data_IF_910193362929
#
_entry.id   IF_910193362929
#
_cell.length_a   1.000
_cell.length_b   1.000
_cell.length_c   1.000
_cell.angle_alpha   90.00
_cell.angle_beta   90.00
_cell.angle_gamma   90.00
#
_symmetry.space_group_name_H-M   'P 1'
#
loop_
_entity.id
_entity.type
_entity.pdbx_description
1 polymer ?
#
# COMPACT_ATOMS: atom_id res chain seq x y z
N UNK A 1 -0.52 7.06 22.42
CA UNK A 1 0.20 8.71 22.04
C UNK A 1 0.76 8.43 20.43
N UNK A 2 0.06 8.79 19.56
CA UNK A 2 0.70 8.91 17.78
C UNK A 2 2.07 9.60 18.23
N UNK A 3 3.40 8.98 17.86
CA UNK A 3 4.73 9.33 17.28
C UNK A 3 4.80 10.28 16.33
N UNK A 4 5.15 11.99 15.63
CA UNK A 4 4.74 12.00 14.50
C UNK A 4 6.08 11.94 14.26
N UNK A 5 6.35 11.15 12.50
CA UNK A 5 7.48 11.01 11.83
C UNK A 5 7.83 12.29 10.78
N UNK A 6 8.41 13.05 11.23
CA UNK A 6 8.97 14.56 10.55
C UNK A 6 9.74 14.69 9.79
N UNK A 7 10.56 15.05 8.98
CA UNK A 7 11.64 14.94 8.22
C UNK A 7 12.77 15.58 9.50
N UNK A 8 12.26 16.13 11.06
CA UNK A 8 13.26 16.57 11.72
C UNK A 8 13.46 15.11 12.81
N UNK A 9 12.42 14.51 12.66
CA UNK A 9 12.24 12.89 13.37
C UNK A 9 14.15 12.57 13.39
N UNK A 10 14.52 12.60 14.64
CA UNK A 10 15.75 11.61 14.73
C UNK A 10 15.60 10.63 14.88
N UNK A 11 16.49 9.39 14.68
CA UNK A 11 16.76 7.95 14.71
C UNK A 11 15.91 7.43 15.98
N UNK A 12 15.86 8.57 17.11
CA UNK A 12 15.10 7.88 18.67
C UNK A 12 13.53 7.91 17.84
N UNK A 13 13.11 8.51 17.03
CA UNK A 13 11.51 8.55 16.77
C UNK A 13 11.19 6.84 15.69
N UNK A 14 12.24 6.64 15.12
CA UNK A 14 11.87 5.59 14.40
C UNK A 14 12.38 4.13 15.32
N UNK A 15 13.32 4.53 16.09
CA UNK A 15 13.46 3.19 17.57
C UNK A 15 12.48 2.94 17.85
N UNK A 16 11.87 3.92 18.18
CA UNK A 16 10.34 4.05 19.24
C UNK A 16 9.16 3.39 18.38
N UNK A 17 9.26 3.66 17.19
CA UNK A 17 7.60 2.88 16.53
C UNK A 17 7.94 1.25 16.03
N UNK A 18 9.80 1.22 15.43
CA UNK A 18 10.05 -0.02 15.04
C UNK A 18 9.86 -0.55 16.45
N UNK A 19 10.56 -0.25 17.79
CA UNK A 19 10.38 -1.17 19.16
C UNK A 19 8.52 -1.38 19.10
N UNK A 20 7.57 -0.33 18.99
CA UNK A 20 6.42 -0.49 19.67
C UNK A 20 5.92 -1.40 18.69
N UNK A 21 6.13 -2.15 17.25
CA UNK A 21 6.12 -3.36 16.90
C UNK A 21 6.79 -4.57 17.22
N UNK A 22 7.26 -4.69 18.66
CA UNK A 22 8.06 -5.57 18.97
C UNK A 22 8.58 -6.67 18.35
N UNK A 23 9.81 -5.52 17.69
CA UNK A 23 11.16 -6.16 16.86
C UNK A 23 12.25 -5.66 18.07
N UNK A 24 12.29 -6.94 18.29
CA UNK A 24 13.83 -6.81 18.88
C UNK A 24 15.40 -6.54 18.29
N UNK A 25 15.06 -4.74 18.56
CA UNK A 25 16.15 -3.90 17.92
C UNK A 25 17.00 -3.77 18.67
N UNK A 26 17.41 -3.99 20.14
CA UNK A 26 18.56 -4.74 20.93
C UNK A 26 19.86 -4.95 20.36
N UNK A 27 20.10 -3.93 19.67
CA UNK A 27 21.98 -4.51 19.58
C UNK A 27 21.88 -3.75 17.84
N UNK A 28 20.86 -3.27 17.03
CA UNK A 28 20.85 -3.23 15.99
C UNK A 28 21.21 -1.89 15.06
N UNK A 29 22.52 -2.17 14.25
CA UNK A 29 23.10 -1.41 13.52
C UNK A 29 22.43 -0.18 13.25
N UNK A 30 23.34 1.01 13.73
CA UNK A 30 23.27 2.31 13.30
C UNK A 30 23.43 2.65 11.67
N UNK A 31 23.81 1.79 11.56
CA UNK A 31 23.39 2.02 9.78
C UNK A 31 22.53 1.63 9.01
N UNK A 32 21.86 0.52 9.41
CA UNK A 32 20.52 0.26 9.36
C UNK A 32 19.51 1.18 9.74
N UNK A 33 19.37 1.87 10.99
CA UNK A 33 18.46 2.74 11.11
C UNK A 33 18.60 4.12 10.65
N UNK A 34 19.97 4.13 10.15
CA UNK A 34 19.77 5.57 9.00
C UNK A 34 19.81 5.25 7.83
N UNK A 35 19.80 4.16 6.96
CA UNK A 35 19.05 3.65 5.67
C UNK A 35 17.73 3.65 5.53
N UNK A 36 16.90 2.65 6.65
CA UNK A 36 15.71 3.42 6.63
C UNK A 36 15.18 4.88 6.71
N UNK A 37 15.88 5.73 7.40
CA UNK A 37 15.34 6.85 7.94
C UNK A 37 16.12 7.64 6.31
N UNK A 38 16.83 7.46 5.50
CA UNK A 38 16.99 7.97 4.25
C UNK A 38 16.36 7.61 3.22
N UNK A 39 15.78 6.11 3.30
CA UNK A 39 15.03 6.07 2.33
C UNK A 39 13.19 6.44 2.90
N UNK A 40 12.80 7.10 4.18
CA UNK A 40 11.80 7.74 4.25
C UNK A 40 11.24 9.25 3.83
N UNK A 41 13.08 9.54 4.01
CA UNK A 41 13.33 11.16 3.36
C UNK A 41 13.20 11.21 2.02
N UNK A 42 13.52 10.11 1.48
CA UNK A 42 13.65 9.73 -0.23
C UNK A 42 12.22 10.11 -0.61
N UNK A 43 11.62 9.42 0.24
CA UNK A 43 9.85 8.59 -0.27
C UNK A 43 9.12 10.07 -0.10
N UNK A 44 9.49 10.60 1.34
CA UNK A 44 8.39 12.06 1.63
C UNK A 44 9.18 13.05 0.92
N UNK A 45 10.15 13.51 -0.33
CA UNK A 45 10.07 14.00 -1.14
C UNK A 45 9.95 13.63 -2.62
N UNK A 46 9.49 13.09 -2.44
CA UNK A 46 8.04 11.95 -3.56
C UNK A 46 7.33 12.37 -3.46
N UNK A 47 6.71 13.00 -2.63
CA UNK A 47 5.27 13.43 -2.08
C UNK A 47 4.64 11.76 -1.15
N UNK A 48 4.98 10.88 -0.52
CA UNK A 48 4.67 10.14 0.53
C UNK A 48 4.71 10.67 1.78
N UNK A 49 3.83 10.31 2.75
CA UNK A 49 3.56 10.43 4.04
C UNK A 49 3.13 9.79 4.81
N UNK A 50 4.22 8.99 5.90
CA UNK A 50 4.00 8.09 6.43
C UNK A 50 3.71 8.39 8.00
N UNK A 51 3.55 9.53 8.35
CA UNK A 51 3.00 10.14 9.60
C UNK A 51 1.30 9.34 9.77
N UNK A 52 0.65 8.99 8.65
CA UNK A 52 -0.39 8.82 8.69
C UNK A 52 -0.72 7.33 7.95
N UNK A 53 0.58 6.37 7.77
CA UNK A 53 0.48 5.36 6.43
C UNK A 53 1.48 4.59 7.30
N UNK A 54 1.23 4.20 8.78
CA UNK A 54 2.04 3.14 9.57
C UNK A 54 2.23 1.81 9.23
N UNK A 55 1.43 1.20 8.44
CA UNK A 55 1.80 0.18 8.04
C UNK A 55 2.37 0.17 6.77
N UNK A 56 2.39 1.28 5.60
CA UNK A 56 3.61 1.28 4.38
C UNK A 56 4.73 1.52 5.61
N UNK A 57 5.13 2.24 6.80
CA UNK A 57 5.99 2.42 7.27
C UNK A 57 6.66 1.14 7.53
N UNK A 58 5.86 0.43 8.38
CA UNK A 58 6.51 -1.27 8.77
C UNK A 58 7.17 -2.11 7.67
N UNK A 59 6.31 -1.82 6.49
CA UNK A 59 7.11 -2.84 5.63
C UNK A 59 7.74 -2.31 4.90
N UNK A 60 8.43 -1.11 4.62
CA UNK A 60 9.53 -0.67 4.32
C UNK A 60 10.37 -0.98 5.49
N UNK A 61 10.29 -0.70 6.41
CA UNK A 61 11.31 -1.33 7.87
C UNK A 61 11.94 -2.57 7.55
N UNK A 62 10.54 -3.64 7.28
CA UNK A 62 10.57 -5.16 7.13
C UNK A 62 11.52 -5.60 5.81
N UNK A 63 11.39 -4.46 4.65
CA UNK A 63 12.14 -4.87 3.29
C UNK A 63 13.58 -4.41 3.50
N UNK A 64 14.22 -3.10 4.78
CA UNK A 64 15.45 -2.88 4.91
C UNK A 64 15.61 -3.83 6.20
N UNK A 65 14.96 -4.61 6.88
CA UNK A 65 15.60 -5.41 7.65
C UNK A 65 15.82 -7.09 6.94
N UNK A 66 15.15 -7.13 5.80
CA UNK A 66 15.33 -8.68 4.78
C UNK A 66 13.98 -9.33 5.86
N UNK A 67 13.42 -8.86 6.27
CA UNK A 67 12.41 -9.56 7.55
C UNK A 67 10.78 -9.58 6.35
N UNK A 68 11.00 -8.97 5.16
CA UNK A 68 10.02 -8.78 4.19
C UNK A 68 9.53 -10.14 3.68
N UNK A 69 8.30 -11.05 3.71
CA UNK A 69 8.16 -11.68 2.36
C UNK A 69 7.00 -11.46 2.01
N UNK A 70 6.96 -11.54 0.35
CA UNK A 70 6.41 -11.16 -0.60
C UNK A 70 5.00 -12.53 -0.48
N UNK A 71 3.83 -12.16 -0.67
CA UNK A 71 2.67 -13.15 -0.46
C UNK A 71 2.50 -13.51 -1.63
N UNK A 72 2.75 -12.41 -3.50
CA UNK A 72 2.67 -12.66 -4.50
C UNK A 72 3.44 -11.42 -5.19
N UNK A 73 3.49 -12.20 -6.84
CA UNK A 73 3.94 -11.14 -7.38
C UNK A 73 3.16 -10.57 -8.74
N UNK A 74 3.07 -9.33 -8.24
CA UNK A 74 1.91 -8.60 -9.41
C UNK A 74 2.55 -8.23 -10.89
N UNK A 75 2.37 -9.75 -12.11
CA UNK A 75 3.33 -9.64 -12.99
C UNK A 75 2.10 -8.38 -14.30
N UNK A 76 1.05 -7.96 -13.44
CA UNK A 76 0.76 -7.17 -14.49
C UNK A 76 -1.46 -7.08 -14.44
N UNK A 77 -1.54 -5.96 -14.67
CA UNK A 77 -2.73 -5.23 -14.54
C UNK A 77 -3.19 -3.97 -15.84
N UNK A 78 -5.20 -4.39 -15.76
CA UNK A 78 -5.17 -3.76 -16.74
C UNK A 78 -6.73 -2.91 -16.64
N UNK A 79 -6.85 -1.84 -16.63
CA UNK A 79 -8.33 -1.87 -16.28
C UNK A 79 -9.09 -0.52 -17.74
N UNK A 80 -9.79 -0.90 -18.10
CA UNK A 80 -10.84 -0.80 -19.13
C UNK A 80 -12.44 0.20 -19.05
N UNK A 81 -11.96 1.17 -19.12
CA UNK A 81 -13.63 1.96 -18.61
C UNK A 81 -14.27 2.10 -20.44
N UNK A 82 -15.40 1.98 -20.43
CA UNK A 82 -16.32 2.13 -21.75
C UNK A 82 -17.30 2.87 -21.42
N UNK A 83 -17.59 3.53 -22.50
CA UNK A 83 -19.38 4.48 -22.22
C UNK A 83 -19.97 4.39 -23.41
N UNK A 84 -20.79 3.64 -23.31
CA UNK A 84 -21.98 3.61 -24.91
C UNK A 84 -23.11 4.43 -24.88
N UNK A 85 -23.09 4.89 -25.56
CA UNK A 85 -23.89 5.86 -26.00
C UNK A 85 -25.12 5.96 -25.29
N UNK A 86 -26.17 4.70 -25.06
CA UNK A 86 -27.57 4.57 -24.22
C UNK A 86 -27.04 4.23 -23.12
N UNK A 87 -25.78 3.97 -22.10
CA UNK A 87 -25.51 3.17 -21.04
C UNK A 87 -24.70 4.10 -20.03
N UNK A 88 -24.63 3.47 -18.64
CA UNK A 88 -23.62 3.72 -17.40
C UNK A 88 -22.42 3.41 -18.02
N UNK A 89 -21.36 4.00 -17.64
CA UNK A 89 -20.18 3.67 -18.04
C UNK A 89 -20.04 2.07 -17.20
N UNK A 90 -19.00 1.15 -18.37
CA UNK A 90 -18.51 -0.12 -17.73
C UNK A 90 -17.71 -0.28 -17.36
N UNK A 91 -16.93 -0.52 -16.20
CA UNK A 91 -15.17 -1.09 -15.50
C UNK A 91 -14.79 -2.34 -15.74
N UNK A 92 -14.25 -2.59 -16.48
CA UNK A 92 -13.51 -4.13 -16.39
C UNK A 92 -12.40 -4.13 -16.17
N UNK A 93 -11.84 -4.88 -14.93
CA UNK A 93 -10.20 -4.77 -14.82
C UNK A 93 -9.98 -6.13 -14.52
N UNK A 94 -8.16 -6.16 -15.12
CA UNK A 94 -7.83 -8.13 -15.37
C UNK A 94 -6.55 -7.81 -14.89
N UNK A 95 -6.15 -8.57 -13.97
CA UNK A 95 -4.86 -9.03 -12.91
C UNK A 95 -4.46 -10.06 -12.94
N UNK A 96 -2.86 -10.07 -13.15
CA UNK A 96 -2.68 -11.36 -13.55
C UNK A 96 -1.38 -10.96 -12.11
N UNK A 97 -1.27 -12.03 -11.47
CA UNK A 97 -0.31 -12.77 -10.71
C UNK A 97 0.41 -13.75 -9.94
N UNK A 98 1.15 -13.78 -9.33
CA UNK A 98 1.83 -15.23 -9.25
C UNK A 98 2.04 -15.14 -7.93
N UNK A 99 1.39 -16.74 -7.38
CA UNK A 99 1.84 -16.87 -5.90
C UNK A 99 1.78 -18.07 -5.79
N UNK A 100 3.26 -18.51 -5.29
CA UNK A 100 4.11 -20.30 -4.74
C UNK A 100 4.18 -20.52 -6.37
N UNK A 101 4.62 -20.09 -7.28
CA UNK A 101 4.51 -20.03 -8.67
C UNK A 101 3.40 -20.83 -9.92
N UNK A 102 2.26 -20.15 -9.15
CA UNK A 102 1.13 -20.84 -9.67
C UNK A 102 0.60 -19.18 -10.19
N UNK A 103 0.12 -19.38 -11.72
CA UNK A 103 -0.06 -18.14 -11.99
C UNK A 103 -1.55 -18.24 -12.23
N UNK A 104 -2.29 -17.07 -11.89
CA UNK A 104 -3.93 -16.79 -11.78
C UNK A 104 -3.59 -15.38 -12.59
N UNK A 105 -4.74 -15.14 -13.70
CA UNK A 105 -5.23 -14.10 -14.46
C UNK A 105 -6.80 -14.14 -13.99
N UNK A 106 -6.99 -13.10 -13.61
CA UNK A 106 -8.21 -12.72 -13.21
C UNK A 106 -9.18 -11.61 -13.76
N UNK A 107 -10.20 -11.67 -14.15
CA UNK A 107 -10.70 -10.27 -14.50
C UNK A 107 -12.29 -10.18 -13.75
N UNK A 108 -13.08 -8.73 -13.12
CA UNK A 108 -13.60 -8.42 -13.25
C UNK A 108 -14.17 -7.11 -12.98
N UNK A 109 -15.86 -6.94 -13.23
CA UNK A 109 -16.43 -5.64 -13.39
C UNK A 109 -16.47 -5.07 -11.80
N UNK A 110 -16.71 -3.67 -12.20
CA UNK A 110 -17.06 -2.71 -11.03
C UNK A 110 -17.75 -1.46 -11.41
N UNK A 111 -17.95 -0.86 -10.01
CA UNK A 111 -18.54 0.44 -10.21
C UNK A 111 -17.31 1.70 -11.02
N UNK A 112 -16.26 0.94 -10.27
CA UNK A 112 -15.55 2.18 -11.00
C UNK A 112 -13.75 1.75 -11.41
N UNK A 113 -12.26 2.13 -11.47
CA UNK A 113 -11.18 1.56 -11.51
C UNK A 113 -10.89 0.71 -10.53
N UNK A 114 -11.12 1.55 -9.36
CA UNK A 114 -10.44 0.84 -8.31
C UNK A 114 -11.32 -0.24 -8.08
N UNK A 115 -12.75 -0.38 -7.59
CA UNK A 115 -13.45 -1.31 -7.10
C UNK A 115 -13.25 -2.49 -8.56
N UNK A 116 -13.37 -2.22 -9.56
CA UNK A 116 -13.37 -3.33 -10.47
C UNK A 116 -11.63 -4.03 -10.40
N UNK A 117 -10.67 -2.92 -9.88
CA UNK A 117 -9.73 -3.91 -9.57
C UNK A 117 -9.39 -4.63 -8.69
N UNK A 118 -9.98 -4.09 -7.22
CA UNK A 118 -10.00 -4.46 -6.55
C UNK A 118 -10.63 -5.74 -6.45
N UNK A 119 -11.70 -6.18 -6.49
CA UNK A 119 -12.29 -7.63 -7.05
C UNK A 119 -11.68 -8.62 -8.04
N UNK A 120 -11.07 -8.05 -8.74
CA UNK A 120 -9.79 -8.92 -9.78
C UNK A 120 -8.66 -9.33 -9.24
N UNK A 121 -8.24 -8.58 -8.37
CA UNK A 121 -6.95 -9.21 -7.08
C UNK A 121 -7.62 -9.87 -6.53
N UNK A 122 -8.72 -9.82 -5.47
CA UNK A 122 -9.37 -10.28 -4.37
C UNK A 122 -9.77 -12.06 -4.81
N UNK A 123 -10.17 -11.60 -6.07
CA UNK A 123 -10.80 -12.78 -6.89
C UNK A 123 -9.36 -13.76 -7.36
N UNK A 124 -8.36 -13.21 -7.68
CA UNK A 124 -7.04 -13.63 -7.84
C UNK A 124 -6.38 -14.46 -6.58
N UNK A 125 -6.70 -14.23 -5.85
CA UNK A 125 -5.98 -14.56 -3.99
C UNK A 125 -6.67 -15.03 -3.24
N UNK A 126 -8.07 -15.38 -3.07
CA UNK A 126 -9.04 -16.08 -3.08
C UNK A 126 -8.91 -16.93 -1.98
N UNK A 127 -8.49 -18.04 -3.28
CA UNK A 127 -8.05 -19.45 -2.86
C UNK A 127 -6.76 -19.80 -2.26
N UNK A 128 -5.51 -18.59 -2.51
CA UNK A 128 -4.29 -19.07 -1.33
C UNK A 128 -4.68 -17.81 -0.02
N UNK A 129 -5.47 -16.77 0.19
CA UNK A 129 -5.66 -15.98 1.02
C UNK A 129 -6.94 -15.90 1.69
N UNK A 130 -7.64 -17.22 2.00
CA UNK A 130 -8.93 -17.44 2.61
C UNK A 130 -9.56 -15.74 3.59
N UNK A 131 -8.38 -15.19 3.89
CA UNK A 131 -8.92 -14.36 5.48
C UNK A 131 -8.78 -13.07 4.45
N UNK A 132 -8.40 -12.51 3.52
CA UNK A 132 -8.69 -11.57 2.54
C UNK A 132 -10.38 -11.31 2.52
N UNK A 133 -10.66 -12.11 2.69
CA UNK A 133 -12.75 -11.87 2.66
C UNK A 133 -13.33 -11.47 3.81
N UNK A 134 -12.56 -11.15 5.03
CA UNK A 134 -12.73 -10.39 6.36
C UNK A 134 -12.04 -8.89 5.75
N UNK A 135 -10.91 -9.09 5.31
CA UNK A 135 -10.50 -7.50 5.17
C UNK A 135 -10.98 -6.70 4.46
N UNK A 136 -11.98 -5.38 4.41
CA UNK A 136 -12.13 -4.27 4.19
C UNK A 136 -11.81 -3.39 3.64
N UNK A 137 -12.11 -2.16 2.16
CA UNK A 137 -11.45 -1.06 2.52
C UNK A 137 -12.23 0.17 3.41
N UNK A 138 -11.90 0.88 3.95
CA UNK A 138 -12.96 1.76 5.08
C UNK A 138 -12.85 2.86 4.45
N UNK A 139 -11.96 3.63 4.08
CA UNK A 139 -11.14 4.93 3.22
C UNK A 139 -10.59 5.12 2.86
N UNK A 140 -10.11 6.22 1.75
CA UNK A 140 -9.26 6.15 0.61
C UNK A 140 -9.39 7.34 0.56
N UNK A 141 -8.07 8.28 0.82
CA UNK A 141 -7.93 9.77 0.48
C UNK A 141 -6.97 9.95 -0.77
N UNK A 142 -7.60 10.74 -2.11
CA UNK A 142 -6.43 11.27 -2.86
C UNK A 142 -6.15 12.43 -2.29
N UNK A 143 -5.17 12.41 -2.57
CA UNK A 143 -4.79 14.33 -3.00
C UNK A 143 -3.46 14.51 -4.00
N UNK A 144 -3.66 15.23 -4.41
CA UNK A 144 -2.58 16.18 -5.30
C UNK A 144 -1.40 16.71 -4.70
N UNK A 145 -0.62 16.43 -5.49
CA UNK A 145 0.78 16.51 -4.44
C UNK A 145 1.67 17.68 -5.19
N UNK A 146 1.38 17.81 -6.95
CA UNK A 146 1.75 19.29 -7.37
C UNK A 146 1.09 19.98 -8.53
N UNK A 147 -0.15 20.48 -8.23
CA UNK A 147 -0.83 20.68 -8.74
C UNK A 147 -0.41 21.63 -10.26
N UNK A 148 0.08 22.71 -10.25
CA UNK A 148 0.89 23.18 -11.29
C UNK A 148 0.73 22.79 -12.44
N UNK A 149 0.69 20.91 -12.24
CA UNK A 149 1.01 19.93 -13.66
C UNK A 149 -0.16 19.74 -13.68
N UNK A 150 -1.47 20.34 -13.45
CA UNK A 150 -2.82 20.27 -14.31
C UNK A 150 -3.49 18.78 -13.94
N UNK A 151 -3.67 18.18 -15.06
CA UNK A 151 -4.10 16.95 -14.90
C UNK A 151 -3.37 15.84 -15.08
N UNK A 152 -1.92 16.63 -14.79
CA UNK A 152 -0.69 15.48 -15.10
C UNK A 152 0.31 15.29 -13.48
N UNK A 153 -0.78 15.79 -12.59
CA UNK A 153 -0.69 16.35 -11.53
C UNK A 153 -0.08 14.30 -10.84
N UNK A 154 0.94 14.45 -10.26
CA UNK A 154 0.83 12.96 -9.22
C UNK A 154 -0.41 13.25 -8.26
N UNK A 155 -0.45 11.90 -7.87
CA UNK A 155 -1.31 12.24 -6.51
C UNK A 155 -0.33 10.98 -5.26
N UNK A 156 -1.00 11.71 -4.01
CA UNK A 156 -0.91 10.76 -3.24
C UNK A 156 -2.17 9.83 -2.80
N UNK A 157 -2.26 8.36 -2.61
CA UNK A 157 -3.67 7.73 -2.22
C UNK A 157 -3.21 7.10 -0.64
N UNK A 158 -4.09 7.24 0.28
CA UNK A 158 -3.95 7.09 1.45
C UNK A 158 -4.97 5.78 1.72
N UNK A 159 -4.73 5.07 1.83
CA UNK A 159 -5.69 3.61 1.77
C UNK A 159 -5.89 3.14 3.54
N UNK A 160 -7.28 3.33 3.67
CA UNK A 160 -7.36 2.67 5.17
C UNK A 160 -8.06 0.82 5.25
N UNK A 161 -7.31 0.52 5.73
CA UNK A 161 -8.19 -1.40 5.20
C UNK A 161 -8.67 -2.00 6.89
N UNK A 162 -9.59 -2.48 6.82
CA UNK A 162 -9.94 -3.06 8.06
C UNK A 162 -10.22 -4.56 7.69
N UNK A 163 -10.11 -5.17 8.87
CA UNK A 163 -10.69 -6.62 9.67
C UNK A 163 -10.88 -6.55 10.94
N UNK A 164 -11.53 -7.99 11.32
CA UNK A 164 -12.19 -7.87 12.51
C UNK A 164 -11.05 -7.26 13.86
N UNK A 165 -10.02 -7.21 13.79
CA UNK A 165 -9.23 -6.75 14.94
C UNK A 165 -8.46 -6.00 14.64
N UNK A 166 -8.11 -5.47 13.40
CA UNK A 166 -6.66 -4.61 13.39
C UNK A 166 -7.23 -3.84 12.28
N UNK A 167 -6.61 -2.48 12.22
CA UNK A 167 -6.92 -1.13 10.99
C UNK A 167 -5.58 -1.22 10.46
N UNK A 168 -5.05 -0.67 8.93
CA UNK A 168 -3.89 -0.54 8.15
C UNK A 168 -4.04 0.23 7.54
N UNK A 169 -3.25 1.28 7.66
CA UNK A 169 -2.68 2.80 7.02
C UNK A 169 -1.44 2.70 6.19
N UNK A 170 -1.99 2.44 4.75
CA UNK A 170 -1.07 2.30 3.48
C UNK A 170 -0.83 3.87 3.12
N UNK A 171 0.01 4.48 2.05
CA UNK A 171 0.65 5.05 1.11
C UNK A 171 0.87 4.50 -0.44
N UNK A 172 0.12 5.32 -1.14
CA UNK A 172 0.98 4.96 -2.71
C UNK A 172 1.20 5.78 -3.28
#
# INVERSE_FOLDING_TARGET
>A
RKILISELSGSSTIMTKTIGYSWNVEGQDSKLMRSILEEVQTLENEGYQFESAEASFELLAMKKMGKYKSFFDLEGFRVIVEKRENGLPVTEATVKVKVNNIQELCASEGAGPVNALDAALRKALDRFYPSLKDMKLVDYKVRVINPRSGTAAKVRVIIESQDKENIWNTVG
#
